data_IF_622011450546
#
_entry.id   IF_622011450546
#
_cell.length_a   1.000
_cell.length_b   1.000
_cell.length_c   1.000
_cell.angle_alpha   90.00
_cell.angle_beta   90.00
_cell.angle_gamma   90.00
#
_symmetry.space_group_name_H-M   'P 1'
#
loop_
_entity.id
_entity.type
_entity.pdbx_description
1 polymer ?
#
# COMPACT_ATOMS: atom_id res chain seq x y z
N UNK A 1 19.47 6.67 5.22
CA UNK A 1 20.49 6.80 6.77
C UNK A 1 20.77 5.16 6.20
N UNK A 2 21.81 4.90 6.79
CA UNK A 2 21.79 3.69 6.97
C UNK A 2 21.33 2.58 7.86
N UNK A 3 20.50 1.66 7.85
CA UNK A 3 19.82 0.88 9.11
C UNK A 3 20.58 0.99 10.42
N UNK A 4 19.99 0.68 11.15
CA UNK A 4 20.08 0.95 12.86
C UNK A 4 19.85 -0.68 13.43
N UNK A 5 21.13 -1.50 13.87
CA UNK A 5 20.86 -3.07 13.80
C UNK A 5 21.18 -3.38 15.12
N UNK A 6 20.74 -3.83 16.11
CA UNK A 6 20.63 -4.07 18.03
C UNK A 6 21.77 -5.25 17.38
N UNK A 7 22.40 -5.52 18.00
CA UNK A 7 23.37 -6.67 18.25
C UNK A 7 23.23 -7.14 19.97
N UNK A 8 22.87 -8.64 20.01
CA UNK A 8 22.91 -9.14 21.12
C UNK A 8 23.26 -10.20 21.45
N UNK A 9 24.70 -10.35 22.25
CA UNK A 9 25.36 -11.40 22.57
C UNK A 9 25.57 -11.25 23.67
N UNK A 10 26.21 -11.99 24.86
CA UNK A 10 26.38 -12.57 26.11
C UNK A 10 27.73 -12.07 26.34
N UNK A 11 28.61 -12.64 25.10
CA UNK A 11 30.09 -12.59 24.82
C UNK A 11 30.26 -11.55 24.22
N UNK A 12 31.42 -10.36 25.40
CA UNK A 12 31.87 -9.18 24.73
C UNK A 12 32.81 -9.31 23.58
N UNK A 13 33.06 -10.20 23.11
CA UNK A 13 34.11 -10.44 22.28
C UNK A 13 33.30 -10.45 21.34
N UNK A 14 32.39 -11.44 20.65
CA UNK A 14 31.24 -11.50 19.82
C UNK A 14 30.73 -10.68 19.36
N UNK A 15 30.01 -9.44 20.30
CA UNK A 15 29.74 -7.93 20.08
C UNK A 15 30.37 -7.18 19.98
N UNK A 16 31.56 -7.11 20.01
CA UNK A 16 32.35 -6.29 19.26
C UNK A 16 32.59 -6.53 18.11
N UNK A 17 33.11 -7.79 17.67
CA UNK A 17 33.69 -8.24 16.59
C UNK A 17 32.28 -7.71 15.47
N UNK A 18 31.00 -8.43 15.73
CA UNK A 18 29.85 -7.97 14.86
C UNK A 18 29.91 -6.50 14.12
N UNK A 19 29.79 -5.55 15.80
CA UNK A 19 30.12 -4.13 15.72
C UNK A 19 30.49 -3.77 14.54
N UNK A 20 32.08 -3.95 14.81
CA UNK A 20 33.11 -3.73 13.76
C UNK A 20 32.69 -4.06 12.64
N UNK A 21 32.55 -4.91 12.06
CA UNK A 21 31.93 -5.50 10.52
C UNK A 21 30.88 -4.97 10.29
N UNK A 22 29.93 -4.67 11.12
CA UNK A 22 28.43 -4.05 10.53
C UNK A 22 28.91 -2.17 10.63
N UNK A 23 29.75 -1.98 11.64
CA UNK A 23 30.10 -0.37 11.46
C UNK A 23 30.98 -0.09 9.99
N UNK A 24 31.60 -1.07 9.42
CA UNK A 24 32.63 -1.05 8.10
C UNK A 24 32.03 -1.16 7.04
N UNK A 25 30.80 -1.29 7.04
CA UNK A 25 29.49 -1.23 6.27
C UNK A 25 28.42 -0.28 6.27
N UNK A 26 28.92 1.34 7.26
CA UNK A 26 27.75 1.97 7.42
C UNK A 26 26.74 2.20 8.20
N UNK A 27 26.69 0.69 8.72
CA UNK A 27 25.29 0.15 9.69
C UNK A 27 25.40 1.41 11.09
N UNK A 28 24.44 1.94 11.77
CA UNK A 28 24.25 2.50 12.87
C UNK A 28 24.27 1.22 13.94
N UNK A 29 25.08 0.99 15.07
CA UNK A 29 24.90 -0.31 15.51
C UNK A 29 24.97 0.32 16.96
N UNK A 30 23.81 -0.91 17.86
CA UNK A 30 23.48 -0.73 19.47
C UNK A 30 23.91 -1.77 19.57
N UNK A 31 24.30 -2.32 21.04
CA UNK A 31 25.03 -3.44 21.55
C UNK A 31 24.32 -3.51 23.07
N UNK A 32 24.07 -4.68 23.11
CA UNK A 32 23.79 -4.96 24.43
C UNK A 32 24.13 -6.94 25.08
N UNK A 33 24.30 -7.09 26.12
CA UNK A 33 24.68 -8.26 26.83
C UNK A 33 23.84 -9.29 27.07
N UNK A 34 22.19 -9.08 27.12
CA UNK A 34 21.29 -9.47 28.03
C UNK A 34 20.14 -9.63 27.04
N UNK A 35 19.08 -10.65 27.32
CA UNK A 35 18.03 -10.61 26.74
C UNK A 35 16.92 -9.49 27.09
N UNK A 36 17.17 -8.91 28.84
CA UNK A 36 16.23 -7.60 29.23
C UNK A 36 16.57 -6.65 28.67
N UNK A 37 17.95 -6.02 28.59
CA UNK A 37 18.39 -5.12 28.30
C UNK A 37 18.17 -4.82 26.79
N UNK A 38 18.07 -5.86 25.72
CA UNK A 38 17.37 -5.93 24.18
C UNK A 38 15.87 -5.21 24.19
N UNK A 39 15.39 -5.82 25.26
CA UNK A 39 13.94 -5.49 25.12
C UNK A 39 13.58 -3.92 25.31
N UNK A 40 13.99 -3.40 26.30
CA UNK A 40 14.47 -2.05 26.39
C UNK A 40 14.64 -1.11 25.78
N UNK A 41 15.94 -1.75 24.67
CA UNK A 41 16.73 -0.95 24.09
C UNK A 41 15.51 -0.96 22.68
N UNK A 42 15.10 -2.14 22.34
CA UNK A 42 14.21 -2.45 20.96
C UNK A 42 12.82 -1.57 21.33
N UNK A 43 12.36 -1.17 22.28
CA UNK A 43 11.45 -0.26 22.61
C UNK A 43 12.00 0.94 22.47
N UNK A 44 13.01 1.43 23.09
CA UNK A 44 13.31 3.17 22.87
C UNK A 44 13.74 3.41 21.65
N UNK A 45 14.60 2.79 21.08
CA UNK A 45 15.28 2.94 19.49
C UNK A 45 14.68 2.53 18.51
N UNK A 46 13.44 1.57 18.76
CA UNK A 46 13.24 1.03 17.77
C UNK A 46 14.27 0.44 16.43
N UNK A 47 14.74 -0.41 16.66
CA UNK A 47 16.06 -0.52 15.71
C UNK A 47 15.34 -1.04 13.97
N UNK A 48 16.19 -1.12 13.04
CA UNK A 48 15.80 -1.60 11.86
C UNK A 48 15.88 -3.14 11.81
N UNK A 49 16.68 -3.96 12.46
CA UNK A 49 16.69 -5.17 12.95
C UNK A 49 17.63 -5.59 13.96
N UNK A 50 16.94 -6.64 14.45
CA UNK A 50 18.22 -7.34 15.48
C UNK A 50 18.98 -8.40 15.36
N UNK A 51 20.20 -8.80 15.53
CA UNK A 51 21.23 -9.85 15.48
C UNK A 51 20.74 -10.12 16.98
N UNK A 52 20.48 -11.38 17.32
CA UNK A 52 20.07 -12.16 18.72
C UNK A 52 20.87 -13.35 19.35
N UNK A 53 21.83 -13.27 19.88
CA UNK A 53 22.17 -14.82 20.26
C UNK A 53 21.36 -15.74 21.26
N UNK A 54 21.30 -16.91 21.10
CA UNK A 54 20.16 -17.56 21.33
C UNK A 54 20.81 -18.22 22.87
N UNK A 55 22.02 -18.47 23.12
CA UNK A 55 22.66 -18.84 24.54
C UNK A 55 23.16 -17.97 25.44
N UNK A 56 22.08 -17.54 26.18
CA UNK A 56 22.60 -16.26 26.73
C UNK A 56 21.87 -16.85 28.57
N UNK A 57 22.45 -15.85 29.42
CA UNK A 57 22.36 -16.50 30.81
C UNK A 57 21.11 -16.05 31.05
N UNK A 58 20.30 -16.42 32.47
CA UNK A 58 18.80 -15.81 32.79
C UNK A 58 17.57 -15.85 31.26
N UNK A 59 17.51 -14.74 30.37
CA UNK A 59 16.93 -14.77 29.19
C UNK A 59 17.65 -15.53 28.14
N UNK A 60 17.05 -16.15 27.38
CA UNK A 60 17.39 -17.14 26.53
C UNK A 60 16.62 -16.60 25.44
N UNK A 61 17.76 -16.34 23.88
CA UNK A 61 17.26 -15.52 23.03
C UNK A 61 16.12 -15.97 22.17
N UNK A 62 15.64 -17.37 22.46
CA UNK A 62 14.54 -17.69 22.01
C UNK A 62 13.35 -17.10 22.76
N UNK A 63 13.37 -16.83 24.60
CA UNK A 63 12.22 -15.96 25.58
C UNK A 63 12.09 -14.84 24.97
N UNK A 64 13.65 -14.17 24.61
CA UNK A 64 13.66 -13.03 24.06
C UNK A 64 12.75 -12.33 22.79
N UNK A 65 13.35 -13.37 22.02
CA UNK A 65 12.85 -13.25 20.10
C UNK A 65 11.25 -13.24 20.66
N UNK A 66 10.42 -14.08 21.48
CA UNK A 66 9.04 -13.77 21.82
C UNK A 66 8.26 -12.99 22.23
N UNK A 67 9.28 -12.73 23.32
CA UNK A 67 8.88 -11.35 23.38
C UNK A 67 8.64 -9.96 22.65
N UNK A 68 9.74 -10.10 22.22
CA UNK A 68 9.43 -9.15 20.74
C UNK A 68 8.51 -9.12 19.91
N UNK A 69 8.33 -10.03 19.49
CA UNK A 69 7.14 -10.69 18.49
C UNK A 69 5.71 -10.63 19.09
N UNK A 70 5.74 -10.58 20.60
CA UNK A 70 4.58 -10.60 21.38
C UNK A 70 3.54 -9.05 21.67
N UNK A 71 4.78 -8.42 21.64
CA UNK A 71 4.40 -6.69 21.47
C UNK A 71 4.39 -5.99 20.39
N UNK A 72 2.99 -5.24 20.56
CA UNK A 72 2.52 -4.19 19.28
C UNK A 72 3.70 -3.60 18.36
N UNK A 73 4.74 -2.79 19.41
CA UNK A 73 5.67 -1.74 19.17
C UNK A 73 6.45 -2.69 18.84
N UNK A 74 7.02 -3.56 18.77
CA UNK A 74 8.53 -4.29 18.06
C UNK A 74 8.02 -5.26 17.78
N UNK A 75 7.35 -5.76 17.50
CA UNK A 75 6.62 -6.97 16.69
C UNK A 75 7.18 -7.24 15.30
N UNK A 76 6.81 -5.91 14.75
CA UNK A 76 7.95 -5.40 13.15
C UNK A 76 9.10 -5.75 13.17
N UNK A 77 9.98 -5.21 14.05
CA UNK A 77 11.54 -5.49 13.84
C UNK A 77 12.00 -6.90 13.60
N UNK A 78 12.73 -6.84 12.50
CA UNK A 78 13.02 -8.09 12.21
C UNK A 78 13.81 -8.91 12.99
N UNK A 79 14.19 -9.92 13.59
CA UNK A 79 14.68 -11.03 14.56
C UNK A 79 16.01 -11.74 13.32
N UNK A 80 17.04 -11.56 13.89
CA UNK A 80 17.74 -12.82 13.17
C UNK A 80 18.86 -13.50 14.17
N UNK A 81 18.23 -14.76 14.66
CA UNK A 81 18.98 -15.55 15.45
C UNK A 81 20.04 -16.09 15.16
N UNK A 82 20.90 -15.67 15.87
CA UNK A 82 22.37 -16.02 15.84
C UNK A 82 22.84 -17.50 16.77
N UNK A 83 23.59 -18.20 16.52
CA UNK A 83 24.01 -19.30 17.37
C UNK A 83 25.09 -20.48 16.83
N UNK A 84 25.02 -21.08 17.98
CA UNK A 84 26.31 -21.85 17.62
C UNK A 84 25.92 -23.55 17.26
N UNK A 85 24.20 -23.22 17.91
CA UNK A 85 23.44 -24.62 17.78
C UNK A 85 22.75 -24.73 16.04
N UNK A 86 23.40 -25.88 15.50
CA UNK A 86 23.52 -26.17 14.06
C UNK A 86 22.82 -27.35 14.01
N UNK A 87 21.98 -27.28 15.00
CA UNK A 87 20.74 -28.58 15.46
C UNK A 87 19.56 -28.07 14.59
N UNK A 88 19.16 -29.49 14.09
CA UNK A 88 17.27 -29.53 13.29
C UNK A 88 16.69 -28.30 14.62
N UNK A 89 16.60 -29.62 15.50
CA UNK A 89 15.42 -28.89 16.50
C UNK A 89 15.90 -27.38 17.26
N UNK A 90 16.90 -26.45 16.90
CA UNK A 90 16.94 -25.25 17.73
C UNK A 90 16.40 -24.29 16.55
N UNK A 91 16.70 -24.97 15.25
CA UNK A 91 16.49 -23.78 14.04
C UNK A 91 14.60 -23.89 13.94
N UNK A 92 14.23 -24.94 14.66
CA UNK A 92 12.56 -24.99 14.46
C UNK A 92 12.21 -23.79 15.68
N UNK A 93 12.61 -24.64 16.21
CA UNK A 93 12.43 -23.73 17.67
C UNK A 93 12.88 -22.14 17.82
N UNK A 94 13.66 -22.00 16.97
CA UNK A 94 13.99 -20.57 16.56
C UNK A 94 12.22 -19.70 15.77
N UNK A 95 11.97 -20.27 15.11
CA UNK A 95 11.61 -20.05 13.64
C UNK A 95 10.17 -19.94 14.66
N UNK A 96 9.83 -20.88 15.19
CA UNK A 96 8.56 -21.20 16.06
C UNK A 96 8.32 -19.96 17.40
N UNK A 97 9.58 -19.56 17.69
CA UNK A 97 9.47 -18.30 18.82
C UNK A 97 9.38 -17.12 18.08
N UNK A 98 9.25 -17.00 16.34
CA UNK A 98 8.70 -16.16 15.81
C UNK A 98 10.29 -15.24 15.38
N UNK A 99 11.61 -16.25 14.97
CA UNK A 99 12.01 -15.45 13.97
C UNK A 99 12.08 -15.25 13.03
N UNK A 100 12.67 -13.87 12.25
CA UNK A 100 12.54 -14.02 10.63
C UNK A 100 13.87 -14.57 10.08
N UNK A 101 14.67 -15.30 10.78
CA UNK A 101 16.07 -16.25 9.83
C UNK A 101 17.25 -16.56 11.57
N UNK A 102 17.54 -17.05 10.93
CA UNK A 102 18.92 -17.96 11.76
C UNK A 102 20.43 -17.44 11.09
N UNK A 103 21.42 -17.41 11.56
CA UNK A 103 22.73 -17.38 11.33
C UNK A 103 23.30 -18.47 12.14
N UNK A 104 23.98 -19.29 11.99
CA UNK A 104 24.92 -20.05 12.62
C UNK A 104 26.96 -20.13 12.34
N UNK A 105 27.07 -20.01 13.90
CA UNK A 105 28.51 -19.64 14.59
C UNK A 105 29.42 -20.45 13.46
N UNK A 106 30.09 -20.24 13.10
CA UNK A 106 30.84 -19.12 12.76
C UNK A 106 30.21 -19.04 11.80
N UNK A 107 30.20 -17.00 11.73
CA UNK A 107 29.45 -16.37 11.35
C UNK A 107 29.95 -16.30 9.57
N UNK A 108 29.38 -16.71 8.40
CA UNK A 108 29.86 -15.99 7.24
C UNK A 108 29.73 -14.66 6.79
N UNK A 109 30.19 -14.02 6.58
CA UNK A 109 30.40 -12.52 6.76
C UNK A 109 29.70 -12.03 5.18
N UNK A 110 29.69 -12.67 4.35
CA UNK A 110 28.89 -12.68 2.85
C UNK A 110 27.41 -12.72 3.31
N UNK A 111 27.06 -14.30 4.14
CA UNK A 111 25.58 -14.52 4.21
C UNK A 111 25.00 -13.32 5.09
N UNK A 112 25.63 -12.94 6.02
CA UNK A 112 25.21 -12.02 7.07
C UNK A 112 24.85 -10.79 6.39
N UNK A 113 26.05 -10.35 5.85
CA UNK A 113 25.26 -8.83 4.86
C UNK A 113 24.33 -9.13 4.13
N UNK A 114 24.36 -9.94 3.40
CA UNK A 114 23.48 -10.15 2.44
C UNK A 114 21.86 -10.47 2.70
N UNK A 115 21.75 -11.18 4.46
CA UNK A 115 20.62 -11.35 4.97
C UNK A 115 19.97 -9.97 5.95
N UNK A 116 21.13 -9.28 6.22
CA UNK A 116 20.82 -7.24 6.56
C UNK A 116 20.47 -6.88 5.70
N UNK A 117 20.96 -7.32 4.19
CA UNK A 117 20.53 -5.96 3.36
C UNK A 117 19.16 -6.21 2.82
N UNK A 118 18.70 -7.48 2.59
CA UNK A 118 17.19 -8.31 2.60
C UNK A 118 16.41 -7.53 3.59
N UNK A 119 16.60 -8.08 5.01
CA UNK A 119 15.93 -7.83 5.75
C UNK A 119 15.28 -6.38 6.05
N UNK A 120 16.74 -5.55 6.04
CA UNK A 120 17.08 -4.00 6.30
C UNK A 120 15.85 -3.11 5.02
N UNK A 121 15.72 -3.97 3.67
CA UNK A 121 15.09 -3.18 2.58
C UNK A 121 13.59 -3.60 3.15
N UNK A 122 13.42 -4.81 3.22
CA UNK A 122 11.91 -5.25 3.64
C UNK A 122 11.29 -4.03 5.18
N UNK A 123 12.07 -4.27 6.15
CA UNK A 123 11.61 -3.17 6.91
C UNK A 123 11.70 -1.80 7.02
N UNK A 124 12.33 -1.18 5.72
CA UNK A 124 12.17 0.16 5.43
C UNK A 124 10.80 0.50 4.80
N UNK A 125 10.36 -0.54 3.73
CA UNK A 125 8.79 -1.16 3.06
C UNK A 125 7.62 -0.61 3.93
N UNK A 126 7.96 -1.35 4.61
CA UNK A 126 6.77 -1.49 5.77
C UNK A 126 6.91 -0.38 6.94
N UNK A 127 7.83 0.29 7.39
CA UNK A 127 8.22 1.37 8.18
C UNK A 127 7.15 2.63 7.45
N UNK A 128 7.82 2.86 6.08
CA UNK A 128 7.24 3.43 5.27
C UNK A 128 4.98 4.14 5.35
N UNK A 129 5.09 2.44 5.09
CA UNK A 129 4.05 2.39 5.09
C UNK A 129 3.13 2.19 6.71
N UNK A 130 3.72 2.18 7.64
CA UNK A 130 3.42 2.78 9.09
C UNK A 130 3.11 4.06 9.46
N UNK A 131 3.95 4.84 8.73
CA UNK A 131 4.43 6.78 9.24
C UNK A 131 3.14 6.95 8.46
N UNK A 132 3.03 6.61 7.06
CA UNK A 132 1.81 7.00 6.50
C UNK A 132 0.68 6.38 6.86
N UNK A 133 0.49 5.78 7.72
CA UNK A 133 -1.02 5.29 7.93
C UNK A 133 -0.92 5.98 9.56
N UNK A 134 -0.45 5.70 10.31
CA UNK A 134 -0.34 6.80 11.58
C UNK A 134 -0.85 7.97 10.96
N UNK A 135 -0.03 8.71 10.20
CA UNK A 135 -0.51 10.46 10.10
C UNK A 135 -1.84 10.15 9.25
N UNK A 136 -2.39 9.08 9.05
CA UNK A 136 -3.64 9.33 8.54
C UNK A 136 -4.46 9.14 9.53
N UNK A 137 -4.51 8.76 10.52
CA UNK A 137 -5.04 8.05 11.56
C UNK A 137 -5.11 9.40 12.86
N UNK A 138 -3.63 10.14 12.68
CA UNK A 138 -4.12 11.02 13.23
C UNK A 138 -4.57 12.36 13.01
N UNK A 139 -4.76 12.61 11.45
CA UNK A 139 -6.10 13.20 11.02
C UNK A 139 -7.37 12.59 11.12
N UNK A 140 -7.54 11.82 11.88
CA UNK A 140 -9.12 11.52 12.42
C UNK A 140 -9.76 10.73 11.26
N UNK A 141 -9.05 9.38 10.40
CA UNK A 141 -9.45 8.57 9.72
C UNK A 141 -9.58 7.62 11.06
N UNK A 142 -10.55 7.05 11.20
CA UNK A 142 -11.13 5.87 12.13
C UNK A 142 -10.63 4.61 11.70
N UNK A 143 -10.17 3.63 12.35
CA UNK A 143 -9.35 2.49 11.92
C UNK A 143 -9.06 1.64 13.00
N UNK A 144 -10.04 1.05 13.24
CA UNK A 144 -9.14 -0.22 14.38
C UNK A 144 -9.26 -1.34 13.86
N UNK A 145 -8.54 -2.62 13.76
CA UNK A 145 -8.29 -3.64 13.58
C UNK A 145 -6.88 -4.06 12.64
N UNK A 146 -6.16 -4.23 13.61
CA UNK A 146 -5.02 -5.18 12.92
C UNK A 146 -4.78 -6.35 13.60
N UNK A 147 -6.30 -6.95 13.65
CA UNK A 147 -6.36 -7.86 14.72
C UNK A 147 -6.21 -9.52 13.88
N UNK A 148 -5.06 -9.98 14.09
CA UNK A 148 -4.35 -11.10 13.83
C UNK A 148 -4.25 -11.75 12.70
N UNK A 149 -3.85 -11.15 11.25
CA UNK A 149 -3.39 -11.43 10.05
C UNK A 149 -3.50 -12.97 10.24
N UNK A 150 -4.46 -13.92 10.02
CA UNK A 150 -3.92 -15.37 10.00
C UNK A 150 -2.79 -16.00 9.17
N UNK A 151 -2.22 -16.32 9.34
CA UNK A 151 -0.76 -16.86 9.16
C UNK A 151 -1.31 -18.70 8.21
N UNK A 152 -2.28 -19.11 8.44
CA UNK A 152 -2.65 -20.26 7.62
C UNK A 152 -3.65 -19.21 6.33
N UNK A 153 -3.29 -20.62 4.97
CA UNK A 153 -4.00 -20.18 3.87
C UNK A 153 -3.04 -19.24 3.35
N UNK A 154 -3.09 -19.40 1.92
CA UNK A 154 -1.80 -18.83 0.95
C UNK A 154 -1.51 -19.33 0.19
N UNK A 155 -1.87 -18.39 -1.23
CA UNK A 155 -1.23 -19.20 -2.49
C UNK A 155 0.06 -19.13 -2.99
N UNK A 156 1.10 -20.24 -3.05
CA UNK A 156 2.50 -20.91 -2.94
C UNK A 156 2.37 -21.18 -4.46
N UNK A 157 3.40 -20.40 -5.28
CA UNK A 157 3.79 -21.47 -6.74
C UNK A 157 5.22 -21.88 -6.44
N UNK A 158 5.26 -22.72 -6.45
CA UNK A 158 6.82 -23.60 -6.34
C UNK A 158 7.42 -24.00 -7.75
N UNK A 159 8.31 -23.30 -8.14
CA UNK A 159 8.84 -23.21 -9.31
C UNK A 159 9.96 -24.18 -9.60
N UNK A 160 10.06 -25.37 -9.68
CA UNK A 160 11.41 -26.56 -9.38
C UNK A 160 10.83 -27.60 -10.49
N UNK A 161 11.90 -27.78 -11.37
CA UNK A 161 12.21 -28.98 -12.32
C UNK A 161 12.35 -30.44 -11.54
N UNK A 162 13.16 -30.21 -10.60
CA UNK A 162 13.06 -31.64 -9.59
C UNK A 162 11.55 -31.97 -9.16
N UNK A 163 10.77 -32.73 -10.19
CA UNK A 163 9.25 -33.12 -9.80
C UNK A 163 9.14 -34.06 -8.39
N UNK A 164 10.18 -34.70 -8.30
CA UNK A 164 10.30 -35.30 -6.66
C UNK A 164 10.36 -34.44 -5.10
N UNK A 165 10.90 -33.30 -5.51
CA UNK A 165 11.40 -32.47 -4.62
C UNK A 165 10.14 -31.34 -4.64
N UNK A 166 9.31 -30.91 -5.79
CA UNK A 166 8.58 -30.03 -5.93
C UNK A 166 7.39 -30.31 -5.62
N UNK A 167 6.96 -32.49 -5.60
CA UNK A 167 5.83 -32.82 -4.86
C UNK A 167 6.12 -32.89 -3.43
N UNK A 168 7.16 -32.95 -2.54
CA UNK A 168 7.08 -33.00 -1.69
C UNK A 168 7.23 -31.57 -0.64
N UNK A 169 7.74 -30.88 -1.50
CA UNK A 169 7.53 -29.41 -0.85
C UNK A 169 5.96 -29.31 -1.00
N UNK A 170 5.07 -29.76 -1.85
CA UNK A 170 3.71 -29.33 -2.40
C UNK A 170 2.96 -30.17 -1.49
N UNK A 171 3.36 -31.08 -1.04
CA UNK A 171 2.74 -32.08 0.14
C UNK A 171 2.73 -31.86 1.56
N UNK A 172 3.81 -31.08 2.07
CA UNK A 172 4.31 -30.48 3.35
C UNK A 172 3.45 -28.97 3.06
N UNK A 173 3.57 -27.63 2.30
CA UNK A 173 2.42 -26.81 2.36
C UNK A 173 1.58 -27.23 2.39
N UNK A 174 1.08 -28.29 1.25
CA UNK A 174 -0.24 -28.20 1.27
C UNK A 174 -1.04 -28.71 2.19
N UNK A 175 -0.93 -28.82 3.42
CA UNK A 175 -1.49 -28.89 4.55
C UNK A 175 -2.17 -27.72 5.16
N UNK A 176 -1.49 -26.72 4.89
CA UNK A 176 -1.77 -24.96 5.84
C UNK A 176 -2.48 -23.72 4.23
N UNK A 177 -1.73 -24.26 3.39
CA UNK A 177 -1.83 -23.68 1.88
C UNK A 177 -2.21 -24.13 0.56
N UNK A 178 -2.77 -23.61 -0.32
CA UNK A 178 -3.01 -23.60 -1.78
C UNK A 178 -1.74 -23.81 -2.93
N UNK A 179 -1.07 -24.76 -3.05
CA UNK A 179 0.32 -24.98 -3.50
C UNK A 179 -0.12 -25.22 -5.37
N UNK A 180 0.34 -24.35 -6.09
CA UNK A 180 0.75 -25.11 -7.23
C UNK A 180 2.14 -25.26 -7.87
N UNK A 181 2.66 -26.24 -8.66
CA UNK A 181 4.00 -26.31 -8.90
C UNK A 181 3.46 -26.02 -10.71
N UNK A 182 5.09 -25.29 -11.15
CA UNK A 182 5.17 -25.00 -12.53
C UNK A 182 6.98 -25.58 -12.58
N UNK A 183 7.20 -26.31 -13.93
CA UNK A 183 8.58 -27.06 -13.54
C UNK A 183 8.91 -25.72 -15.16
N UNK A 184 7.93 -25.17 -16.23
CA UNK A 184 8.51 -24.14 -17.04
C UNK A 184 8.49 -23.00 -16.83
N UNK A 185 9.44 -22.04 -16.30
CA UNK A 185 9.67 -20.56 -15.97
C UNK A 185 8.71 -19.98 -16.79
N UNK A 186 8.40 -20.16 -18.11
CA UNK A 186 7.61 -19.33 -18.55
C UNK A 186 6.09 -18.85 -18.15
N UNK A 187 5.35 -20.52 -18.21
CA UNK A 187 4.34 -20.75 -17.27
C UNK A 187 4.08 -20.55 -15.86
N UNK A 188 5.59 -20.42 -15.73
CA UNK A 188 5.76 -20.47 -13.85
C UNK A 188 5.33 -18.55 -13.88
N UNK A 189 5.81 -18.02 -14.67
CA UNK A 189 5.61 -15.97 -14.58
C UNK A 189 4.21 -16.13 -15.19
N UNK A 190 3.94 -16.52 -16.21
CA UNK A 190 2.22 -16.67 -16.46
C UNK A 190 1.54 -16.71 -14.75
N UNK A 191 1.71 -17.57 -14.86
CA UNK A 191 1.07 -18.44 -12.98
C UNK A 191 1.17 -17.08 -12.33
N UNK A 192 2.65 -16.65 -12.27
CA UNK A 192 3.01 -15.39 -11.23
C UNK A 192 2.14 -13.62 -11.35
N UNK A 193 1.55 -13.97 -12.60
CA UNK A 193 0.89 -12.40 -12.47
C UNK A 193 -0.81 -12.16 -12.09
N UNK A 194 -0.63 -13.64 -11.42
CA UNK A 194 -2.14 -14.29 -10.64
C UNK A 194 -1.56 -13.56 -9.05
N UNK A 195 -2.45 -14.03 -8.24
CA UNK A 195 -2.00 -13.04 -6.77
C UNK A 195 -1.47 -14.02 -5.82
N UNK A 196 -0.38 -13.88 -6.13
CA UNK A 196 0.58 -15.58 -4.99
C UNK A 196 0.43 -14.70 -3.91
N UNK A 197 0.81 -15.44 -2.58
CA UNK A 197 1.08 -14.79 -1.19
C UNK A 197 2.98 -15.31 -1.05
N UNK A 198 3.42 -16.14 -1.79
CA UNK A 198 4.73 -17.11 -1.75
C UNK A 198 5.06 -17.25 -3.01
N UNK A 199 6.70 -17.19 -3.55
CA UNK A 199 7.03 -17.68 -4.50
C UNK A 199 8.21 -18.62 -4.16
N UNK A 200 8.51 -19.90 -4.36
CA UNK A 200 9.41 -20.96 -4.16
C UNK A 200 9.95 -21.36 -5.43
N UNK A 201 11.43 -20.89 -5.64
CA UNK A 201 12.31 -21.06 -6.64
C UNK A 201 13.67 -21.76 -6.30
N UNK A 202 13.57 -22.71 -7.41
CA UNK A 202 14.21 -23.82 -7.07
C UNK A 202 16.55 -23.07 -8.31
N UNK A 203 16.98 -22.42 -7.10
CA UNK A 203 17.81 -21.68 -8.33
C UNK A 203 18.61 -22.56 -8.58
N UNK A 204 18.73 -23.89 -8.15
CA UNK A 204 20.19 -24.72 -8.73
C UNK A 204 19.09 -25.80 -9.39
N UNK A 205 17.81 -25.71 -9.89
CA UNK A 205 17.48 -26.30 -11.08
C UNK A 205 18.47 -26.47 -12.06
N UNK A 206 18.37 -27.48 -13.12
CA UNK A 206 19.19 -28.14 -13.82
C UNK A 206 18.68 -27.80 -15.47
N UNK A 207 17.35 -27.72 -15.59
CA UNK A 207 16.44 -27.00 -16.95
C UNK A 207 16.26 -25.63 -16.57
N UNK A 208 16.51 -24.82 -16.17
CA UNK A 208 16.13 -23.58 -16.14
C UNK A 208 17.07 -22.24 -15.20
N UNK A 209 17.27 -21.01 -15.22
CA UNK A 209 18.33 -20.44 -14.50
C UNK A 209 17.57 -20.13 -13.59
N UNK A 210 17.60 -20.59 -12.86
CA UNK A 210 16.33 -20.05 -10.91
C UNK A 210 16.93 -18.61 -10.80
N UNK A 211 17.93 -18.42 -10.51
CA UNK A 211 18.40 -16.56 -10.40
C UNK A 211 17.45 -15.57 -11.44
N UNK A 212 17.65 -15.93 -12.80
CA UNK A 212 17.13 -15.09 -13.71
C UNK A 212 15.23 -15.37 -13.68
N UNK A 213 14.71 -16.45 -13.27
CA UNK A 213 13.26 -16.53 -13.32
C UNK A 213 13.10 -15.71 -11.18
N UNK A 214 13.90 -15.53 -10.86
CA UNK A 214 13.69 -14.39 -9.13
C UNK A 214 14.11 -13.08 -9.66
N UNK A 215 14.83 -12.63 -10.96
CA UNK A 215 14.93 -11.35 -11.30
C UNK A 215 13.83 -10.95 -12.45
N UNK A 216 13.31 -12.08 -12.47
CA UNK A 216 12.00 -11.64 -13.68
C UNK A 216 10.78 -11.07 -13.00
N UNK A 217 10.83 -12.35 -11.76
CA UNK A 217 9.42 -12.54 -10.87
C UNK A 217 9.83 -10.80 -10.54
N UNK A 218 10.62 -9.97 -10.14
CA UNK A 218 11.30 -8.76 -9.02
C UNK A 218 11.20 -7.79 -9.95
N UNK A 219 10.99 -7.99 -11.70
CA UNK A 219 10.51 -6.85 -12.43
C UNK A 219 9.90 -6.68 -13.06
N UNK A 220 8.29 -7.57 -12.57
CA UNK A 220 7.49 -7.77 -13.31
C UNK A 220 5.95 -7.33 -12.08
N UNK A 221 5.12 -7.96 -12.59
CA UNK A 221 3.83 -8.30 -12.04
C UNK A 221 3.74 -8.69 -10.57
N UNK A 222 4.71 -10.12 -10.35
CA UNK A 222 4.90 -10.56 -9.10
C UNK A 222 5.65 -9.96 -8.30
N UNK A 223 6.26 -9.00 -8.56
CA UNK A 223 7.55 -7.98 -7.31
C UNK A 223 7.03 -7.91 -6.11
N UNK A 224 5.78 -8.21 -5.73
CA UNK A 224 5.41 -7.76 -3.85
C UNK A 224 5.28 -9.04 -3.57
N UNK A 225 5.09 -10.46 -4.23
CA UNK A 225 5.06 -11.89 -3.70
C UNK A 225 6.72 -12.01 -3.34
N UNK A 226 6.82 -12.65 -1.72
CA UNK A 226 7.97 -12.54 -1.28
C UNK A 226 8.60 -13.95 -1.92
N UNK A 227 9.80 -13.99 -2.17
CA UNK A 227 10.26 -15.41 -2.87
C UNK A 227 11.69 -15.83 -1.81
N UNK A 228 11.22 -17.06 -1.47
CA UNK A 228 12.08 -18.06 -1.29
C UNK A 228 13.04 -19.00 -2.08
N UNK A 229 14.04 -18.59 -2.20
CA UNK A 229 15.23 -19.51 -3.15
C UNK A 229 15.38 -21.15 -2.34
N UNK A 230 15.57 -22.09 -3.33
CA UNK A 230 16.35 -23.14 -2.60
C UNK A 230 17.78 -23.42 -3.17
N UNK A 231 18.60 -23.59 -2.29
CA UNK A 231 19.92 -23.55 -2.40
C UNK A 231 20.55 -24.34 -2.50
N UNK A 232 21.82 -24.99 -2.67
CA UNK A 232 22.71 -26.08 -2.37
C UNK A 232 23.94 -25.15 -1.84
N UNK A 233 23.78 -25.59 0.13
CA UNK A 233 24.60 -24.77 0.80
C UNK A 233 26.34 -24.68 0.87
N UNK A 234 27.05 -25.62 -0.83
CA UNK A 234 28.00 -25.59 -1.22
C UNK A 234 27.99 -24.28 -2.11
N UNK A 235 27.21 -23.98 -3.23
CA UNK A 235 26.68 -22.91 -3.84
C UNK A 235 27.09 -21.36 -3.39
N UNK A 236 27.75 -20.91 -2.61
CA UNK A 236 27.55 -19.80 -1.92
C UNK A 236 27.10 -18.48 -2.61
N UNK A 237 28.12 -18.48 -3.91
CA UNK A 237 27.73 -16.89 -4.82
C UNK A 237 26.30 -17.33 -5.43
N UNK A 238 25.77 -18.70 -5.52
CA UNK A 238 24.49 -18.03 -6.05
C UNK A 238 23.57 -17.88 -4.87
N UNK A 239 23.73 -18.40 -3.53
CA UNK A 239 22.82 -17.89 -2.59
C UNK A 239 23.14 -16.34 -2.31
N UNK A 240 23.83 -15.58 -2.91
CA UNK A 240 24.29 -14.47 -2.36
C UNK A 240 23.54 -13.65 -3.21
N UNK A 241 23.60 -14.28 -4.63
CA UNK A 241 22.76 -13.40 -5.97
C UNK A 241 21.44 -14.10 -5.72
N UNK A 242 20.82 -14.62 -5.06
CA UNK A 242 19.10 -14.57 -5.08
C UNK A 242 18.97 -13.65 -4.05
N UNK A 243 19.44 -13.38 -2.89
CA UNK A 243 19.10 -12.26 -1.93
C UNK A 243 19.48 -10.90 -2.82
N UNK A 244 20.80 -10.56 -3.45
CA UNK A 244 20.53 -9.56 -4.44
C UNK A 244 20.03 -8.98 -5.06
N UNK A 245 19.25 -10.20 -6.12
CA UNK A 245 17.94 -10.20 -7.05
C UNK A 245 16.97 -9.69 -6.51
N UNK A 246 16.87 -9.79 -5.01
CA UNK A 246 15.82 -9.60 -4.18
C UNK A 246 14.54 -11.02 -4.06
N UNK A 247 15.43 -12.43 -3.53
CA UNK A 247 14.76 -13.21 -2.70
C UNK A 247 15.12 -12.81 -1.43
N UNK A 248 13.93 -13.01 -0.76
CA UNK A 248 13.18 -12.53 0.46
C UNK A 248 14.23 -13.30 1.13
N UNK A 249 14.53 -14.99 0.82
CA UNK A 249 14.98 -15.57 2.01
C UNK A 249 15.39 -16.94 1.09
N UNK A 250 16.02 -17.68 1.59
CA UNK A 250 16.82 -19.08 1.22
C UNK A 250 16.62 -20.16 1.93
N UNK A 251 16.67 -21.33 1.45
CA UNK A 251 15.94 -22.62 2.35
C UNK A 251 17.46 -23.57 1.39
N UNK A 252 18.43 -23.91 2.11
CA UNK A 252 19.10 -25.08 1.86
C UNK A 252 18.55 -26.65 1.68
N UNK A 253 19.29 -27.23 0.85
CA UNK A 253 19.27 -28.54 0.55
C UNK A 253 19.96 -29.33 1.44
N UNK A 254 19.83 -30.47 1.76
CA UNK A 254 18.05 -31.46 1.63
C UNK A 254 17.32 -30.23 2.40
N UNK A 255 16.60 -30.31 1.89
CA UNK A 255 14.82 -29.58 2.46
C UNK A 255 14.64 -30.30 3.99
N UNK A 256 14.42 -29.32 4.79
CA UNK A 256 13.51 -30.01 5.91
C UNK A 256 11.97 -29.30 6.36
N UNK A 257 11.52 -30.16 6.38
CA UNK A 257 10.02 -29.90 6.20
C UNK A 257 9.14 -28.91 7.43
N UNK A 258 9.75 -28.89 8.50
CA UNK A 258 9.24 -28.13 9.44
C UNK A 258 10.29 -26.68 9.22
N UNK A 259 11.00 -26.56 8.67
CA UNK A 259 11.64 -25.52 8.18
C UNK A 259 10.91 -24.62 7.25
N UNK A 260 11.06 -25.60 5.84
CA UNK A 260 10.14 -25.02 5.43
C UNK A 260 8.65 -24.33 5.18
N UNK A 261 8.23 -25.05 6.41
CA UNK A 261 6.61 -24.95 7.07
C UNK A 261 7.02 -23.10 7.48
N UNK A 262 8.17 -23.16 8.51
CA UNK A 262 8.05 -22.19 9.63
C UNK A 262 8.57 -20.92 8.48
N UNK A 263 9.48 -21.16 7.60
CA UNK A 263 9.58 -20.22 6.33
C UNK A 263 8.62 -19.22 5.92
N UNK A 264 8.21 -20.31 5.12
CA UNK A 264 6.81 -19.85 4.12
C UNK A 264 5.78 -19.09 5.36
N UNK A 265 5.35 -19.68 6.68
CA UNK A 265 4.56 -19.05 7.27
C UNK A 265 4.89 -17.59 7.61
N UNK A 266 6.20 -17.33 7.92
CA UNK A 266 6.92 -16.21 8.14
C UNK A 266 6.82 -15.28 6.83
N UNK A 267 7.19 -15.54 5.66
CA UNK A 267 6.55 -14.75 4.30
C UNK A 267 6.01 -14.65 4.28
N UNK A 268 4.84 -15.38 4.52
CA UNK A 268 2.96 -15.27 3.77
C UNK A 268 2.49 -13.89 5.06
N UNK A 269 2.77 -14.27 6.12
CA UNK A 269 2.30 -13.21 8.02
C UNK A 269 2.95 -12.12 7.00
N UNK A 270 4.24 -11.84 7.06
CA UNK A 270 4.52 -10.55 6.60
C UNK A 270 3.68 -9.54 5.12
N UNK A 271 3.68 -10.47 4.27
CA UNK A 271 3.22 -10.05 2.84
C UNK A 271 2.05 -9.59 3.52
N UNK A 272 0.97 -10.40 4.38
CA UNK A 272 -0.30 -9.88 4.43
C UNK A 272 -0.50 -8.80 5.30
N UNK A 273 0.80 -8.76 6.31
CA UNK A 273 0.65 -7.48 6.90
C UNK A 273 0.85 -5.64 6.15
N UNK A 274 1.93 -5.90 4.86
CA UNK A 274 2.27 -5.05 3.97
C UNK A 274 0.91 -5.21 3.46
N UNK A 275 0.36 -5.66 2.65
CA UNK A 275 -0.92 -6.23 2.04
C UNK A 275 -2.09 -4.69 2.35
N UNK A 276 -2.06 -5.48 4.26
CA UNK A 276 -3.30 -5.07 4.69
C UNK A 276 -2.65 -3.40 5.20
N UNK A 277 -1.63 -3.04 5.70
CA UNK A 277 -1.03 -1.59 5.52
C UNK A 277 -1.28 -0.89 4.43
N UNK A 278 -1.18 -1.44 2.44
CA UNK A 278 -1.36 -0.44 1.72
C UNK A 278 -2.89 -0.55 1.31
N UNK A 279 -3.79 -1.91 1.43
CA UNK A 279 -5.20 -1.54 1.63
C UNK A 279 -5.53 -0.43 2.15
N UNK A 280 -4.91 -0.36 3.89
CA UNK A 280 -5.65 0.53 4.83
C UNK A 280 -5.44 1.76 4.26
N UNK A 281 -4.24 2.47 3.77
CA UNK A 281 -3.89 3.51 3.08
C UNK A 281 -5.09 4.11 1.91
N UNK A 282 -5.02 3.02 0.83
CA UNK A 282 -5.81 3.47 -0.23
C UNK A 282 -6.66 3.66 0.31
N UNK A 283 -7.27 3.49 1.39
CA UNK A 283 -9.24 3.28 1.47
C UNK A 283 -9.13 4.59 2.45
N UNK A 284 -7.86 4.71 2.92
CA UNK A 284 -8.55 6.31 3.78
C UNK A 284 -7.90 7.41 3.04
N UNK A 285 -7.29 7.26 1.75
CA UNK A 285 -7.17 8.30 0.59
C UNK A 285 -8.08 8.51 -0.59
N UNK A 286 -9.11 6.95 -0.75
CA UNK A 286 -10.32 7.38 -1.23
C UNK A 286 -11.38 7.88 -0.56
N UNK A 287 -11.11 7.79 1.16
CA UNK A 287 -12.69 8.39 1.62
C UNK A 287 -11.83 9.79 2.33
N UNK A 288 -10.84 10.60 2.13
CA UNK A 288 -10.24 11.21 2.10
C UNK A 288 -10.31 12.52 0.94
N UNK A 289 -10.79 11.75 -0.24
CA UNK A 289 -10.31 12.39 -1.67
C UNK A 289 -11.98 12.36 -2.21
N UNK A 290 -13.05 11.87 -2.00
CA UNK A 290 -14.11 11.56 -2.65
C UNK A 290 -15.65 11.70 -1.48
N UNK A 291 -16.41 12.23 -2.04
CA UNK A 291 -17.81 12.48 -1.44
C UNK A 291 -18.16 10.80 -0.98
N UNK A 292 -18.28 10.10 0.25
CA UNK A 292 -19.20 9.17 0.46
C UNK A 292 -20.41 8.89 -0.53
N UNK A 293 -21.44 9.91 -0.34
CA UNK A 293 -22.81 9.43 -1.08
C UNK A 293 -22.36 9.54 -2.63
N UNK A 294 -21.69 10.31 -3.51
CA UNK A 294 -21.73 10.86 -4.81
C UNK A 294 -20.89 10.17 -5.72
N UNK A 295 -19.91 9.58 -5.17
CA UNK A 295 -18.41 8.92 -5.23
C UNK A 295 -17.30 9.96 -6.11
N UNK A 296 -17.65 11.68 -6.52
CA UNK A 296 -16.86 12.52 -7.21
C UNK A 296 -16.14 13.02 -5.69
N UNK A 297 -15.10 14.31 -6.58
CA UNK A 297 -14.34 14.88 -5.49
C UNK A 297 -15.00 15.51 -4.64
N UNK A 298 -14.46 15.08 -3.75
CA UNK A 298 -14.70 16.15 -2.35
C UNK A 298 -14.69 17.61 -2.14
N UNK A 299 -15.09 18.80 -1.52
CA UNK A 299 -14.41 19.71 -1.83
C UNK A 299 -12.87 20.01 -0.92
N UNK A 300 -12.51 19.53 -0.23
CA UNK A 300 -11.11 19.55 0.34
C UNK A 300 -10.16 19.22 -0.63
N UNK A 301 -10.23 18.01 -1.60
CA UNK A 301 -9.38 17.68 -2.92
C UNK A 301 -9.65 18.86 -3.95
N UNK A 302 -10.80 18.96 -4.48
CA UNK A 302 -11.00 20.47 -5.37
C UNK A 302 -10.37 21.24 -5.00
N UNK A 303 -10.31 21.85 -3.73
CA UNK A 303 -9.76 23.26 -2.94
C UNK A 303 -8.28 23.13 -3.99
N UNK A 304 -7.71 21.83 -3.48
CA UNK A 304 -6.52 21.66 -3.46
C UNK A 304 -5.72 21.50 -5.18
N UNK A 305 -7.06 21.25 -5.50
CA UNK A 305 -6.19 21.24 -7.51
C UNK A 305 -6.22 22.47 -7.80
N UNK A 306 -7.54 23.37 -7.91
CA UNK A 306 -7.78 24.62 -8.07
C UNK A 306 -6.79 25.54 -7.61
N UNK A 307 -6.35 25.35 -6.60
CA UNK A 307 -5.35 26.23 -5.76
C UNK A 307 -3.92 25.78 -7.08
N UNK A 308 -3.46 24.77 -7.23
CA UNK A 308 -2.67 24.32 -8.04
C UNK A 308 -2.76 24.96 -9.70
N UNK A 309 -3.86 24.95 -9.97
CA UNK A 309 -4.18 25.18 -11.16
C UNK A 309 -4.14 26.77 -11.84
N UNK A 310 -4.68 27.22 -11.19
CA UNK A 310 -4.89 28.98 -10.87
C UNK A 310 -3.45 29.27 -10.63
N UNK A 311 -2.55 28.83 -9.56
CA UNK A 311 -1.62 29.12 -9.33
C UNK A 311 -0.27 28.78 -10.67
N UNK A 312 -0.42 27.94 -11.32
CA UNK A 312 -0.03 28.03 -13.03
C UNK A 312 -0.68 29.19 -14.02
N UNK A 313 -1.80 28.71 -13.96
CA UNK A 313 -2.64 29.75 -15.09
C UNK A 313 -1.70 31.08 -15.00
N UNK A 314 -1.70 31.84 -13.64
CA UNK A 314 -1.40 33.22 -13.07
C UNK A 314 -0.15 33.89 -13.62
N UNK A 315 0.69 32.12 -13.84
CA UNK A 315 2.44 32.46 -14.33
C UNK A 315 2.67 32.13 -15.69
N UNK A 316 1.45 32.35 -16.48
CA UNK A 316 1.23 32.21 -17.95
C UNK A 316 1.57 31.09 -18.33
N UNK A 317 0.71 29.93 -17.68
CA UNK A 317 0.56 28.72 -17.65
C UNK A 317 -1.33 28.62 -18.65
N UNK A 318 -1.58 27.47 -18.48
CA UNK A 318 -3.04 26.79 -19.48
C UNK A 318 -4.09 28.12 -18.30
N UNK A 319 -5.11 28.05 -19.34
CA UNK A 319 -6.27 28.60 -18.69
C UNK A 319 -6.85 27.79 -18.02
N UNK A 320 -7.83 28.37 -16.73
CA UNK A 320 -8.95 27.26 -16.35
C UNK A 320 -9.88 27.91 -15.72
N UNK A 321 -11.07 27.27 -16.33
CA UNK A 321 -12.22 26.96 -16.37
C UNK A 321 -13.29 26.36 -14.88
N UNK A 322 -14.05 27.10 -14.11
CA UNK A 322 -14.52 27.01 -13.40
C UNK A 322 -16.57 26.53 -13.72
N UNK A 323 -17.15 25.64 -13.05
CA UNK A 323 -18.84 25.60 -13.12
C UNK A 323 -19.29 25.31 -11.69
N UNK A 324 -19.96 26.16 -11.39
CA UNK A 324 -20.67 26.06 -10.10
C UNK A 324 -22.08 26.09 -10.63
N UNK A 325 -22.36 24.39 -9.95
CA UNK A 325 -23.94 23.83 -10.55
C UNK A 325 -24.60 23.43 -8.73
N UNK A 326 -25.53 24.20 -9.33
CA UNK A 326 -26.71 24.08 -7.99
C UNK A 326 -28.41 23.33 -8.25
N UNK A 327 -28.16 22.63 -7.82
CA UNK A 327 -29.80 21.83 -7.87
C UNK A 327 -31.31 22.37 -7.77
N UNK A 328 -31.93 23.20 -8.56
CA UNK A 328 -32.89 23.57 -8.50
C UNK A 328 -34.06 23.04 -7.78
N UNK A 329 -34.62 23.63 -6.97
CA UNK A 329 -35.82 23.33 -6.18
C UNK A 329 -35.31 21.88 -5.11
N UNK A 330 -34.29 21.92 -5.20
CA UNK A 330 -33.77 20.51 -3.97
C UNK A 330 -34.54 20.05 -2.66
N UNK A 331 -34.82 21.41 -1.60
CA UNK A 331 -35.30 21.46 -0.88
C UNK A 331 -36.58 20.94 -1.20
N UNK A 332 -37.54 21.20 -2.04
CA UNK A 332 -38.84 20.71 -2.08
C UNK A 332 -39.02 19.13 -2.81
N UNK A 333 -37.59 18.59 -2.78
CA UNK A 333 -37.60 17.15 -3.25
C UNK A 333 -37.74 16.68 -1.82
N UNK A 334 -36.82 17.15 -0.65
CA UNK A 334 -36.69 16.52 0.57
C UNK A 334 -37.71 16.29 1.20
N UNK A 335 -38.23 18.20 1.35
CA UNK A 335 -39.82 17.97 1.95
C UNK A 335 -40.57 17.20 0.92
N UNK A 336 -40.82 17.13 0.01
CA UNK A 336 -41.53 16.13 -0.73
C UNK A 336 -41.72 14.62 -0.61
N UNK A 337 -40.90 13.88 -0.63
CA UNK A 337 -40.31 12.51 -1.39
C UNK A 337 -39.43 12.03 0.37
N UNK A 338 -38.74 12.58 1.08
CA UNK A 338 -37.74 12.47 2.38
C UNK A 338 -36.46 12.59 1.94
N UNK A 339 -35.43 12.45 2.43
CA UNK A 339 -33.99 12.71 2.67
C UNK A 339 -33.00 11.27 1.99
N UNK A 340 -33.77 10.30 1.95
CA UNK A 340 -33.91 8.91 0.75
C UNK A 340 -33.51 9.34 -0.37
N UNK A 341 -34.78 10.02 -0.89
CA UNK A 341 -35.06 9.99 -2.11
C UNK A 341 -34.33 11.21 -2.71
N UNK A 342 -33.90 12.33 -2.02
CA UNK A 342 -32.56 13.41 -1.81
C UNK A 342 -31.26 12.89 -2.68
N UNK A 343 -31.49 12.08 -1.64
CA UNK A 343 -29.87 11.19 -1.72
C UNK A 343 -29.81 10.11 -3.06
N UNK A 344 -30.89 10.09 -3.65
CA UNK A 344 -30.75 8.45 -4.63
C UNK A 344 -30.86 10.24 -5.74
N UNK A 345 -31.47 11.28 -5.94
CA UNK A 345 -31.46 12.32 -6.63
C UNK A 345 -29.45 12.82 -6.92
N UNK A 346 -29.24 12.63 -5.56
CA UNK A 346 -27.52 13.28 -5.50
C UNK A 346 -26.74 12.14 -6.20
N UNK A 347 -26.62 11.18 -5.87
CA UNK A 347 -26.18 9.98 -6.86
C UNK A 347 -26.19 9.76 -7.98
N UNK A 348 -27.53 10.06 -9.07
CA UNK A 348 -27.93 9.94 -9.85
C UNK A 348 -27.27 11.49 -10.49
N UNK A 349 -27.67 12.63 -10.04
CA UNK A 349 -26.79 13.38 -10.75
C UNK A 349 -25.43 13.38 -10.72
N UNK A 350 -24.72 12.84 -10.04
CA UNK A 350 -23.19 13.18 -9.94
C UNK A 350 -22.93 11.74 -10.80
N UNK A 351 -23.57 10.43 -11.23
CA UNK A 351 -23.33 9.78 -12.66
C UNK A 351 -23.33 10.45 -13.82
N UNK A 352 -24.55 10.97 -13.74
CA UNK A 352 -24.60 11.81 -14.98
C UNK A 352 -23.92 13.00 -15.32
N UNK A 353 -23.55 13.76 -14.10
CA UNK A 353 -22.14 15.13 -14.23
C UNK A 353 -20.55 14.26 -14.66
N UNK A 354 -20.36 13.82 -14.04
CA UNK A 354 -19.12 12.75 -14.42
C UNK A 354 -19.19 11.93 -16.14
N UNK A 355 -20.21 11.46 -16.50
CA UNK A 355 -20.26 11.20 -17.98
C UNK A 355 -20.50 12.12 -18.80
N UNK A 356 -20.50 13.50 -18.68
CA UNK A 356 -20.58 14.92 -19.12
C UNK A 356 -19.32 15.49 -19.21
N UNK A 357 -18.17 15.03 -18.22
CA UNK A 357 -17.38 15.67 -18.76
C UNK A 357 -15.85 14.85 -18.91
N UNK A 358 -14.82 15.64 -19.24
CA UNK A 358 -13.19 14.84 -19.38
C UNK A 358 -12.92 14.18 -18.25
N UNK A 359 -12.29 12.98 -18.45
CA UNK A 359 -11.21 12.45 -17.79
C UNK A 359 -10.27 13.14 -16.90
N UNK A 360 -9.72 14.30 -17.12
CA UNK A 360 -8.98 15.24 -16.87
C UNK A 360 -10.10 16.33 -15.96
N UNK A 361 -11.19 16.60 -16.65
CA UNK A 361 -11.81 17.39 -15.42
C UNK A 361 -12.08 17.35 -13.87
N UNK A 362 -12.86 17.73 -13.42
CA UNK A 362 -12.13 17.70 -11.38
C UNK A 362 -13.52 17.96 -11.27
N UNK A 363 -15.18 17.06 -11.29
CA UNK A 363 -15.90 16.74 -10.98
C UNK A 363 -16.49 16.87 -8.93
N UNK A 364 -16.52 17.64 -8.72
CA UNK A 364 -16.72 17.65 -7.31
C UNK A 364 -18.15 17.92 -6.61
N UNK A 365 -18.67 17.17 -5.36
CA UNK A 365 -19.63 17.89 -4.56
C UNK A 365 -18.67 18.74 -3.40
N UNK A 366 -19.50 20.21 -3.52
CA UNK A 366 -19.38 21.25 -2.49
C UNK A 366 -19.85 20.76 -1.37
N UNK A 367 -21.01 19.96 -0.74
CA UNK A 367 -21.76 19.76 -0.01
C UNK A 367 -23.50 20.10 -0.14
N UNK A 368 -24.43 19.76 0.40
CA UNK A 368 -25.87 19.73 0.20
C UNK A 368 -26.41 19.12 -1.19
N UNK A 369 -27.02 20.44 -1.75
CA UNK A 369 -27.22 20.64 -3.65
C UNK A 369 -26.46 21.05 -4.39
N UNK A 370 -24.85 21.28 -4.03
CA UNK A 370 -23.63 22.54 -4.89
C UNK A 370 -22.70 21.39 -5.00
N UNK A 371 -22.27 21.61 -6.33
CA UNK A 371 -21.38 20.41 -7.38
C UNK A 371 -20.81 21.88 -7.97
N UNK A 372 -19.75 21.17 -8.26
CA UNK A 372 -18.49 22.02 -9.07
C UNK A 372 -17.42 21.30 -9.97
N UNK A 373 -17.30 21.86 -11.16
CA UNK A 373 -16.09 21.11 -12.27
C UNK A 373 -15.38 22.25 -12.46
N UNK A 374 -13.95 21.61 -12.24
CA UNK A 374 -13.22 22.26 -12.64
C UNK A 374 -12.80 21.92 -13.72
N UNK A 375 -12.23 22.74 -14.77
CA UNK A 375 -11.76 22.41 -16.37
C UNK A 375 -10.50 22.61 -16.62
N UNK A 376 -9.41 22.27 -16.53
CA UNK A 376 -8.51 22.33 -16.84
C UNK A 376 -7.54 22.84 -18.56
N UNK A 377 -7.29 23.92 -19.04
CA UNK A 377 -6.97 24.41 -19.78
C UNK A 377 -8.40 24.53 -20.95
N UNK A 378 -9.36 24.67 -20.62
CA UNK A 378 -10.92 25.21 -20.77
C UNK A 378 -10.73 27.03 -20.87
N UNK A 379 -11.15 27.44 -22.18
CA UNK A 379 -11.48 29.23 -22.32
C UNK A 379 -12.71 28.75 -21.77
N UNK A 380 -13.25 30.04 -20.85
CA UNK A 380 -14.60 30.36 -20.72
C UNK A 380 -15.31 29.99 -21.93
N UNK A 381 -15.05 30.15 -23.27
CA UNK A 381 -16.43 29.59 -24.00
C UNK A 381 -16.58 28.46 -24.03
N UNK A 382 -15.54 27.49 -24.10
CA UNK A 382 -15.42 26.10 -24.10
C UNK A 382 -16.30 25.64 -22.69
N UNK A 383 -16.45 26.22 -21.92
CA UNK A 383 -16.75 26.22 -20.30
C UNK A 383 -18.23 26.34 -20.41
N UNK A 384 -18.69 27.22 -21.05
CA UNK A 384 -19.96 28.12 -21.35
C UNK A 384 -20.85 26.47 -22.40
N UNK A 385 -20.09 25.88 -23.36
CA UNK A 385 -20.55 24.70 -24.16
C UNK A 385 -20.97 23.77 -23.08
N UNK A 386 -19.61 23.25 -22.52
CA UNK A 386 -19.74 22.25 -21.49
C UNK A 386 -20.92 22.36 -20.34
N UNK A 387 -21.21 23.43 -19.90
CA UNK A 387 -21.95 23.82 -19.38
C UNK A 387 -23.48 23.73 -19.40
N UNK A 388 -23.70 24.07 -21.23
CA UNK A 388 -25.31 24.17 -21.54
C UNK A 388 -25.47 22.48 -22.03
N UNK A 389 -24.22 21.98 -22.41
CA UNK A 389 -24.56 20.47 -22.29
C UNK A 389 -25.17 19.62 -21.05
N UNK A 390 -24.45 19.86 -20.50
CA UNK A 390 -24.82 19.41 -18.82
C UNK A 390 -26.22 19.40 -18.84
N UNK A 391 -26.46 21.01 -18.75
CA UNK A 391 -28.19 21.37 -18.03
C UNK A 391 -28.66 20.54 -18.81
N UNK A 392 -28.66 20.39 -20.47
CA UNK A 392 -29.55 20.02 -21.13
C UNK A 392 -30.02 18.45 -21.10
N UNK A 393 -28.87 17.40 -20.62
CA UNK A 393 -28.73 16.34 -20.39
C UNK A 393 -29.43 15.92 -19.10
N UNK A 394 -29.20 16.99 -18.18
CA UNK A 394 -29.77 16.35 -16.69
C UNK A 394 -31.46 16.71 -17.04
N UNK A 395 -32.14 18.18 -17.75
CA UNK A 395 -33.08 18.36 -17.58
C UNK A 395 -34.14 17.41 -19.02
N UNK A 396 -33.19 16.19 -19.44
CA UNK A 396 -33.79 15.73 -21.10
C UNK A 396 -34.21 14.72 -20.17
N UNK A 397 -33.79 13.87 -19.38
CA UNK A 397 -34.71 12.22 -18.57
C UNK A 397 -34.83 12.46 -17.14
N UNK A 398 -36.12 12.11 -16.56
CA UNK A 398 -36.48 11.83 -15.55
C UNK A 398 -35.71 10.92 -14.62
N UNK A 399 -35.16 11.57 -13.15
CA UNK A 399 -34.70 10.74 -12.28
C UNK A 399 -35.61 10.16 -11.51
N UNK A 400 -34.93 8.50 -10.94
CA UNK A 400 -35.41 7.47 -10.57
C UNK A 400 -35.36 7.78 -8.84
N UNK A 401 -36.70 8.00 -8.68
CA UNK A 401 -36.81 8.29 -6.76
C UNK A 401 -37.58 6.97 -6.05
N UNK A 402 -36.95 6.59 -5.01
CA UNK A 402 -37.89 5.40 -4.47
C UNK A 402 -37.97 4.55 -4.64
N UNK A 403 -36.33 3.57 -5.30
CA UNK A 403 -36.39 2.49 -5.86
C UNK A 403 -37.14 2.58 -7.48
N UNK A 404 -37.10 3.27 -8.40
CA UNK A 404 -37.55 3.12 -9.04
C UNK A 404 -39.15 3.93 -9.29
N UNK A 405 -39.87 3.85 -8.35
CA UNK A 405 -41.49 4.18 -8.35
C UNK A 405 -42.24 5.49 -8.78
N UNK A 406 -40.72 6.41 -8.67
CA UNK A 406 -41.37 7.94 -8.79
C UNK A 406 -40.16 8.38 -9.56
N UNK A 407 -40.90 9.03 -10.60
CA UNK A 407 -40.16 9.95 -11.78
C UNK A 407 -40.08 11.61 -11.67
N UNK A 408 -39.09 11.75 -11.46
CA UNK A 408 -38.63 13.82 -10.64
C UNK A 408 -38.06 14.18 -12.08
N UNK A 409 -38.47 15.47 -12.23
CA UNK A 409 -37.77 15.94 -13.32
C UNK A 409 -36.82 17.30 -12.78
N UNK A 410 -35.92 17.18 -12.62
CA UNK A 410 -34.75 17.96 -11.98
C UNK A 410 -33.92 18.85 -13.10
N UNK A 411 -33.57 20.12 -12.62
CA UNK A 411 -33.30 21.03 -13.50
C UNK A 411 -32.38 21.62 -12.81
N UNK A 412 -31.26 22.33 -13.26
CA UNK A 412 -29.96 23.01 -12.66
C UNK A 412 -29.59 24.15 -13.22
N UNK A 413 -29.19 25.45 -12.02
CA UNK A 413 -28.69 27.09 -12.58
C UNK A 413 -27.15 26.20 -12.53
N UNK A 414 -26.41 27.04 -13.40
CA UNK A 414 -24.95 26.93 -13.19
C UNK A 414 -24.56 28.21 -13.82
N UNK A 415 -23.71 28.70 -12.53
CA UNK A 415 -22.52 29.66 -13.23
C UNK A 415 -20.76 29.12 -13.68
N UNK A 416 -20.68 30.00 -14.49
CA UNK A 416 -19.57 29.84 -15.30
C UNK A 416 -18.25 30.85 -15.28
N UNK A 417 -17.28 30.67 -14.93
CA UNK A 417 -16.17 31.47 -14.67
C UNK A 417 -15.07 30.85 -15.52
N UNK A 418 -13.34 31.87 -15.39
CA UNK A 418 -12.53 31.40 -16.32
C UNK A 418 -11.57 32.58 -15.62
N UNK A 419 -10.32 32.30 -15.43
CA UNK A 419 -9.19 32.66 -15.13
C UNK A 419 -8.85 33.53 -16.01
N UNK A 420 -8.53 35.04 -15.53
CA UNK A 420 -8.26 36.25 -16.19
C UNK A 420 -7.21 37.01 -16.49
N UNK A 421 -5.90 36.00 -15.69
CA UNK A 421 -4.39 36.59 -15.99
C UNK A 421 -3.65 36.37 -14.40
N UNK A 422 -2.58 37.48 -14.79
CA UNK A 422 -1.29 36.56 -13.56
C UNK A 422 -2.05 37.39 -12.02
N UNK A 423 -3.56 38.11 -11.91
CA UNK A 423 -3.69 38.53 -10.54
C UNK A 423 -5.10 37.93 -9.84
N UNK A 424 -5.41 36.19 -10.73
CA UNK A 424 -6.29 36.04 -10.39
C UNK A 424 -6.09 34.46 -9.21
N UNK A 425 -7.72 34.81 -8.31
CA UNK A 425 -7.62 33.67 -6.87
C UNK A 425 -8.15 32.38 -7.29
N UNK A 426 -8.09 31.48 -6.57
CA UNK A 426 -9.17 30.27 -6.42
C UNK A 426 -9.93 30.80 -6.06
N UNK A 427 -10.19 31.67 -5.39
CA UNK A 427 -11.00 32.39 -4.26
C UNK A 427 -12.40 33.55 -5.72
N UNK A 428 -11.03 34.55 -5.92
CA UNK A 428 -12.07 35.06 -6.85
C UNK A 428 -12.75 34.62 -8.22
N UNK A 429 -12.32 33.62 -8.59
CA UNK A 429 -12.46 32.63 -9.32
C UNK A 429 -14.05 31.85 -9.54
N UNK A 430 -14.11 31.04 -8.11
CA UNK A 430 -15.18 30.74 -7.81
C UNK A 430 -16.40 31.82 -7.26
N UNK A 431 -15.64 33.09 -6.61
CA UNK A 431 -17.17 34.15 -6.09
C UNK A 431 -17.90 34.38 -7.75
N UNK A 432 -16.92 34.45 -9.14
CA UNK A 432 -17.35 34.46 -10.42
C UNK A 432 -18.24 33.56 -10.68
N UNK A 433 -18.43 32.77 -10.71
CA UNK A 433 -19.09 31.76 -10.73
C UNK A 433 -20.29 31.62 -9.87
N UNK A 434 -20.39 31.88 -8.71
CA UNK A 434 -21.50 31.60 -7.48
C UNK A 434 -22.27 33.19 -8.14
N UNK A 435 -21.91 33.83 -8.23
CA UNK A 435 -22.42 35.37 -8.90
C UNK A 435 -23.18 34.89 -10.44
N UNK A 436 -22.59 33.81 -10.92
CA UNK A 436 -23.23 33.76 -12.17
C UNK A 436 -24.89 32.44 -11.45
N UNK A 437 -24.73 31.13 -10.54
CA UNK A 437 -25.91 30.55 -10.03
C UNK A 437 -26.51 31.71 -9.71
N UNK A 438 -26.31 32.34 -9.06
CA UNK A 438 -27.19 33.52 -8.57
C UNK A 438 -28.35 34.28 -9.67
N UNK A 439 -27.63 34.39 -10.47
CA UNK A 439 -28.33 35.28 -11.73
C UNK A 439 -28.61 34.43 -12.30
N UNK A 440 -28.41 33.27 -12.63
CA UNK A 440 -29.77 32.51 -13.26
C UNK A 440 -30.72 31.91 -12.23
N UNK A 441 -30.41 31.55 -11.21
CA UNK A 441 -31.48 31.14 -9.86
C UNK A 441 -32.63 32.79 -10.50
N UNK A 442 -32.44 34.42 -10.25
CA UNK A 442 -33.05 35.14 -10.49
C UNK A 442 -33.80 35.22 -11.56
N UNK A 443 -33.26 34.52 -12.86
CA UNK A 443 -33.56 34.53 -13.90
C UNK A 443 -34.44 33.65 -14.23
N UNK A 444 -34.83 32.95 -13.43
CA UNK A 444 -35.60 31.90 -13.62
C UNK A 444 -35.77 30.51 -13.39
N UNK A 445 -34.28 30.42 -13.45
CA UNK A 445 -33.69 28.64 -13.15
C UNK A 445 -33.66 28.22 -14.49
N UNK A 446 -33.14 26.65 -14.52
CA UNK A 446 -32.82 26.31 -15.51
C UNK A 446 -32.09 26.92 -16.85
N UNK A 447 -30.22 27.79 -16.19
CA UNK A 447 -30.14 28.37 -17.19
C UNK A 447 -28.75 28.24 -17.00
N UNK A 448 -27.87 28.83 -17.69
CA UNK A 448 -26.15 28.93 -17.70
C UNK A 448 -26.25 30.63 -17.82
N UNK A 449 -25.51 31.07 -16.86
CA UNK A 449 -24.96 32.74 -17.08
C UNK A 449 -23.16 32.25 -17.07
N UNK A 450 -22.61 32.76 -17.92
CA UNK A 450 -20.95 32.67 -18.05
C UNK A 450 -20.31 34.30 -17.61
N UNK A 451 -19.51 34.20 -16.83
CA UNK A 451 -18.68 35.84 -16.11
C UNK A 451 -17.46 36.05 -16.42
N UNK A 452 -16.69 36.62 -17.23
CA UNK A 452 -15.86 37.01 -18.27
C UNK A 452 -15.21 37.73 -16.99
N UNK A 453 -15.40 39.15 -16.59
CA UNK A 453 -14.86 39.46 -15.10
C UNK A 453 -16.02 40.50 -14.11
#
# INVERSE_FOLDING_TARGET
MSARILVVDDVDVNVRLLEAKLTIEYYDVLTCNDGATALDLATEHQPDMILLDVMMPGMDGFETCRRLKARAETRHIPVVLVTALDGREDRIRGLEAGADDFLTKPIDDVVLFARVKSLTRLKQVMDELREREESSRRMGVDGEGAARLRSEGGRVLIIDDDASQAQTIAAELGREHRVSIESDPEAALATAKGPLDLIIVNVSAESFDGLRVVALAKSGDARRAPILAIVEPKERPRMVKALELGATDILPRPIDPEELSARARTQIRRKRYTDFLRQKLDSSLEMAVTDALTGLHNRRYMTGQLQALVGRAAHGGATVAVLVLDIDHFKSVNDGFGHDAGDEVLAEFAVRLATNVRAVDVPCRMGGEEFVVVMPGASLEDARIVAERIRRDIASAPFRVMGGKELLTITISIGVAATTGAGDTPEALLKRADEGVYEAKAGGRNKVIAKAA
#
